data_IF_175996983722
#
_entry.id   IF_175996983722
#
_cell.length_a   1.000
_cell.length_b   1.000
_cell.length_c   1.000
_cell.angle_alpha   90.00
_cell.angle_beta   90.00
_cell.angle_gamma   90.00
#
_symmetry.space_group_name_H-M   'P 1'
#
loop_
_entity.id
_entity.type
_entity.pdbx_description
1 polymer ?
#
# COMPACT_ATOMS: atom_id res chain seq x y z
N UNK A 1 -11.77 -3.17 24.49
CA UNK A 1 -10.75 -4.07 25.03
C UNK A 1 -9.66 -3.30 23.86
N UNK A 2 -8.63 -2.96 24.38
CA UNK A 2 -7.75 -2.16 23.40
C UNK A 2 -6.65 -3.29 22.52
N UNK A 3 -7.10 -3.54 21.51
CA UNK A 3 -6.64 -4.26 20.58
C UNK A 3 -5.47 -3.54 19.84
N UNK A 4 -4.46 -3.46 20.21
CA UNK A 4 -2.82 -2.70 19.75
C UNK A 4 -3.44 -3.26 18.19
N UNK A 5 -3.51 -2.39 17.49
CA UNK A 5 -3.65 -2.85 15.99
C UNK A 5 -2.57 -3.03 15.13
N UNK A 6 -1.22 -3.70 15.36
CA UNK A 6 -0.26 -3.71 15.25
C UNK A 6 0.30 -4.71 15.65
N UNK A 7 0.95 -6.07 15.42
CA UNK A 7 1.56 -6.98 15.22
C UNK A 7 2.62 -6.45 16.19
N UNK A 8 3.29 -7.13 16.90
CA UNK A 8 4.37 -6.74 17.84
C UNK A 8 6.15 -7.42 16.95
N UNK A 9 5.59 -7.92 15.99
CA UNK A 9 6.67 -8.27 14.74
C UNK A 9 6.61 -7.18 13.98
N UNK A 10 5.77 -6.17 13.28
CA UNK A 10 5.44 -5.19 12.54
C UNK A 10 6.44 -4.10 13.13
N UNK A 11 6.18 -3.89 14.42
CA UNK A 11 6.62 -2.64 14.74
C UNK A 11 7.85 -2.59 15.23
N UNK A 12 8.52 -4.00 15.77
CA UNK A 12 9.67 -4.32 15.48
C UNK A 12 10.89 -4.10 13.80
N UNK A 13 10.23 -4.63 12.98
CA UNK A 13 10.72 -4.08 11.84
C UNK A 13 10.36 -2.00 11.29
N UNK A 14 9.66 -2.15 11.76
CA UNK A 14 9.19 -0.53 11.71
C UNK A 14 10.91 -0.23 12.45
N UNK A 15 10.68 0.16 13.44
CA UNK A 15 11.77 0.35 14.51
C UNK A 15 13.28 0.19 13.71
N UNK A 16 13.32 -1.35 13.24
CA UNK A 16 14.76 -1.74 12.70
C UNK A 16 14.97 -0.56 11.39
N UNK A 17 13.98 -0.45 10.62
CA UNK A 17 13.83 0.27 9.27
C UNK A 17 13.81 1.96 9.15
N UNK A 18 13.37 2.33 9.91
CA UNK A 18 13.41 4.03 10.34
C UNK A 18 14.89 4.02 11.20
N UNK A 19 15.71 5.02 10.67
CA UNK A 19 16.80 4.86 11.01
C UNK A 19 16.51 7.02 11.03
N UNK A 20 17.53 7.47 11.50
CA UNK A 20 18.04 8.91 11.98
C UNK A 20 18.07 9.49 10.24
N UNK A 21 18.50 8.92 9.69
CA UNK A 21 19.58 9.27 8.54
C UNK A 21 18.67 9.06 7.39
N UNK A 22 17.39 8.31 7.48
CA UNK A 22 16.04 7.91 6.74
C UNK A 22 15.11 9.18 6.98
N UNK A 23 15.10 9.44 8.08
CA UNK A 23 14.27 10.99 8.48
C UNK A 23 15.21 12.20 8.01
N UNK A 24 16.15 12.56 8.20
CA UNK A 24 17.11 13.66 7.42
C UNK A 24 16.73 13.53 6.05
N UNK A 25 16.88 12.24 5.26
CA UNK A 25 16.78 12.18 4.18
C UNK A 25 15.16 12.67 3.89
N UNK A 26 13.90 12.36 4.52
CA UNK A 26 12.91 12.17 4.20
C UNK A 26 12.87 13.89 4.33
N UNK A 27 13.12 14.76 5.34
CA UNK A 27 12.93 16.00 5.36
C UNK A 27 13.79 16.64 4.33
N UNK A 28 14.93 16.69 3.53
CA UNK A 28 15.65 17.10 3.03
C UNK A 28 14.82 16.93 1.17
N UNK A 29 14.45 15.84 0.96
CA UNK A 29 14.03 15.53 -0.64
C UNK A 29 12.20 15.12 -0.49
N UNK A 30 11.60 15.06 0.76
CA UNK A 30 10.43 14.76 0.68
C UNK A 30 10.24 13.40 0.12
N UNK A 31 10.69 12.29 0.51
CA UNK A 31 10.70 10.65 0.17
C UNK A 31 11.78 10.20 0.26
N UNK A 32 11.81 8.70 0.49
CA UNK A 32 12.78 7.60 1.03
C UNK A 32 12.20 6.65 0.74
N UNK A 33 13.24 5.87 0.39
CA UNK A 33 13.00 4.30 0.15
C UNK A 33 13.13 3.58 1.24
N UNK A 34 12.34 2.43 1.86
CA UNK A 34 12.90 1.85 2.86
C UNK A 34 12.22 0.04 2.22
N UNK A 35 13.32 -0.65 2.44
CA UNK A 35 13.17 -1.86 1.42
C UNK A 35 12.85 -3.24 2.38
N UNK A 36 12.20 -3.60 2.11
CA UNK A 36 12.32 -5.27 2.82
C UNK A 36 11.16 -5.22 3.83
N UNK A 37 10.12 -4.06 3.74
CA UNK A 37 9.22 -3.35 4.65
C UNK A 37 8.03 -4.74 5.12
N UNK A 38 7.29 -4.91 3.86
CA UNK A 38 6.31 -6.09 4.30
C UNK A 38 7.24 -7.85 3.61
N UNK A 39 6.36 -8.59 4.58
CA UNK A 39 6.64 -10.00 4.14
C UNK A 39 6.14 -10.53 2.71
N UNK A 40 6.35 -11.69 2.45
CA UNK A 40 5.69 -12.41 1.77
C UNK A 40 4.26 -12.44 1.45
N UNK A 41 3.94 -13.13 2.88
CA UNK A 41 2.67 -13.09 2.92
C UNK A 41 1.64 -11.71 2.84
N UNK A 42 2.75 -10.62 3.47
CA UNK A 42 1.75 -9.36 3.48
C UNK A 42 2.07 -8.94 2.02
N UNK A 43 2.54 -9.47 1.10
CA UNK A 43 2.47 -9.12 -0.53
C UNK A 43 1.59 -9.87 -0.97
N UNK A 44 1.40 -11.12 -0.66
CA UNK A 44 0.88 -12.11 -1.28
C UNK A 44 -0.68 -11.45 -1.01
N UNK A 45 -1.38 -11.17 0.66
CA UNK A 45 -2.63 -10.28 0.47
C UNK A 45 -2.90 -8.91 -0.17
N UNK A 46 -1.81 -8.08 -0.24
CA UNK A 46 -1.89 -7.16 -1.01
C UNK A 46 -2.22 -7.39 -2.71
N UNK A 47 -1.29 -8.42 -3.13
CA UNK A 47 -2.00 -8.60 -4.50
C UNK A 47 -3.46 -8.75 -4.73
N UNK A 48 -3.92 -9.83 -3.79
CA UNK A 48 -5.56 -10.28 -3.71
C UNK A 48 -6.04 -8.71 -3.71
N UNK A 49 -5.80 -8.01 -2.70
CA UNK A 49 -6.55 -6.65 -2.76
C UNK A 49 -6.68 -6.03 -3.77
N UNK A 50 -5.27 -5.87 -4.61
CA UNK A 50 -5.45 -4.87 -5.68
C UNK A 50 -6.07 -5.86 -7.36
N UNK A 51 -6.02 -7.03 -7.17
CA UNK A 51 -6.60 -7.93 -8.39
C UNK A 51 -8.12 -7.53 -7.78
N UNK A 52 -8.70 -7.63 -6.56
CA UNK A 52 -10.42 -7.70 -6.41
C UNK A 52 -10.14 -5.95 -7.05
N UNK A 53 -9.87 -5.22 -6.83
CA UNK A 53 -9.94 -3.13 -6.94
C UNK A 53 -10.45 -3.90 -8.70
N UNK A 54 -9.35 -4.42 -9.53
CA UNK A 54 -9.10 -4.40 -10.39
C UNK A 54 -10.69 -4.62 -11.08
N UNK A 55 -10.88 -5.93 -10.85
CA UNK A 55 -12.20 -7.21 -11.34
C UNK A 55 -13.24 -5.88 -10.90
N UNK A 56 -13.65 -5.47 -9.82
CA UNK A 56 -14.91 -4.65 -9.04
C UNK A 56 -14.23 -3.07 -8.60
N UNK A 57 -14.33 -2.55 -9.66
CA UNK A 57 -13.64 -1.16 -9.11
C UNK A 57 -14.83 -0.41 -8.78
N UNK A 58 -14.68 0.45 -7.89
CA UNK A 58 -15.33 1.40 -6.78
C UNK A 58 -16.21 2.08 -7.94
N UNK A 59 -17.10 3.00 -7.00
CA UNK A 59 -17.80 3.75 -7.53
C UNK A 59 -17.03 5.19 -7.69
N UNK A 60 -15.70 4.79 -7.18
CA UNK A 60 -14.96 6.36 -6.76
C UNK A 60 -13.62 6.11 -8.05
N UNK A 61 -13.89 5.27 -8.71
CA UNK A 61 -12.91 4.37 -9.80
C UNK A 61 -12.85 6.00 -10.70
N UNK A 62 -11.24 5.87 -11.43
CA UNK A 62 -11.17 6.98 -12.80
C UNK A 62 -10.61 6.23 -13.84
N UNK A 63 -11.05 6.15 -15.06
CA UNK A 63 -10.01 4.96 -15.99
C UNK A 63 -9.58 6.20 -16.83
N UNK A 64 -7.73 6.34 -16.80
CA UNK A 64 -7.37 8.07 -17.72
C UNK A 64 -7.25 7.22 -18.95
N UNK A 65 -6.91 6.00 -18.99
CA UNK A 65 -6.62 5.42 -20.39
C UNK A 65 -7.78 4.99 -21.59
N UNK A 66 -7.61 4.93 -22.74
CA UNK A 66 -8.08 5.16 -23.53
C UNK A 66 -8.34 3.44 -24.18
N UNK A 67 -8.93 2.74 -25.06
CA UNK A 67 -9.48 1.59 -25.27
C UNK A 67 -8.17 0.77 -26.08
N UNK A 68 -7.79 2.01 -26.71
CA UNK A 68 -6.00 1.41 -27.59
C UNK A 68 -4.98 1.67 -27.16
N UNK A 69 -4.81 2.31 -25.81
CA UNK A 69 -3.54 2.51 -24.86
C UNK A 69 -3.05 1.37 -24.84
N UNK A 70 -1.70 1.29 -24.64
CA UNK A 70 -1.32 -0.65 -24.09
C UNK A 70 -0.77 -1.07 -22.99
N UNK A 71 -1.57 0.16 -22.28
CA UNK A 71 -1.52 -0.38 -20.70
C UNK A 71 -2.99 0.30 -20.30
N UNK A 72 -3.41 -0.24 -18.89
CA UNK A 72 -4.34 0.50 -18.09
C UNK A 72 -4.07 1.20 -16.93
N UNK A 73 -4.24 2.45 -17.08
CA UNK A 73 -4.25 3.79 -16.44
C UNK A 73 -5.51 3.79 -15.15
N UNK A 74 -5.96 3.28 -14.26
CA UNK A 74 -6.91 3.37 -13.46
C UNK A 74 -6.32 3.76 -11.74
N UNK A 75 -7.11 4.44 -11.32
CA UNK A 75 -7.26 4.91 -9.66
C UNK A 75 -8.50 4.75 -8.98
N UNK A 76 -8.57 4.40 -7.62
CA UNK A 76 -9.75 4.02 -7.40
C UNK A 76 -9.49 4.39 -6.27
N UNK A 77 -9.78 5.22 -5.13
CA UNK A 77 -9.49 5.53 -4.10
C UNK A 77 -10.81 5.11 -2.86
N UNK A 78 -10.55 5.15 -1.51
CA UNK A 78 -11.20 4.97 -0.63
C UNK A 78 -11.37 3.58 -0.30
N UNK A 79 -10.91 2.67 -0.95
CA UNK A 79 -11.75 1.18 -1.00
C UNK A 79 -11.67 0.33 -0.13
N UNK A 80 -10.76 0.61 1.32
CA UNK A 80 -10.56 0.05 2.48
C UNK A 80 -11.88 -0.29 2.93
N UNK A 81 -12.71 0.58 3.10
CA UNK A 81 -14.17 0.24 3.55
C UNK A 81 -15.29 -1.18 2.99
N UNK A 82 -14.83 -1.40 1.52
CA UNK A 82 -15.45 -2.58 0.74
C UNK A 82 -14.43 -3.44 0.40
N UNK A 83 -13.15 -3.28 0.18
CA UNK A 83 -12.28 -4.07 -0.38
C UNK A 83 -11.92 -4.98 1.47
N UNK A 84 -12.10 -6.22 1.44
CA UNK A 84 -11.24 -6.62 2.34
C UNK A 84 -9.89 -7.27 3.33
N UNK A 85 -9.09 -7.08 2.04
CA UNK A 85 -7.94 -7.35 1.79
C UNK A 85 -6.93 -5.82 2.11
N UNK A 86 -7.71 -4.95 2.48
CA UNK A 86 -7.70 -3.81 2.81
C UNK A 86 -7.67 -3.28 4.43
#
# INVERSE_FOLDING_TARGET
>A
MNSTPFSKQMIQRVDAAVTPALIDSYQKYGAVCIRNMLTSEEIDLLVEGIEFNLKYPSRRAKIASEEDDPGLFIEDFCTWQMNSYY
#
